data_IF_797376056291
#
_entry.id   IF_797376056291
#
_cell.length_a   1.000
_cell.length_b   1.000
_cell.length_c   1.000
_cell.angle_alpha   90.00
_cell.angle_beta   90.00
_cell.angle_gamma   90.00
#
_symmetry.space_group_name_H-M   'P 1'
#
loop_
_entity.id
_entity.type
_entity.pdbx_description
1 polymer ?
#
# COMPACT_ATOMS: atom_id res chain seq x y z
N UNK A 1 -25.57 -0.21 -11.32
CA UNK A 1 -25.90 0.64 -9.80
C UNK A 1 -26.64 -0.16 -8.76
N UNK A 2 -25.83 -1.26 -8.19
CA UNK A 2 -25.46 -2.14 -7.25
C UNK A 2 -26.13 -1.34 -5.85
N UNK A 3 -27.02 -0.52 -5.30
CA UNK A 3 -27.47 -0.82 -4.34
C UNK A 3 -27.02 -1.41 -3.04
N UNK A 4 -26.15 -1.53 -2.34
CA UNK A 4 -25.28 -2.27 -1.07
C UNK A 4 -26.42 -2.61 -0.13
N UNK A 5 -27.28 -3.25 0.30
CA UNK A 5 -28.14 -3.60 0.95
C UNK A 5 -27.23 -4.40 2.48
N UNK A 6 -26.79 -3.01 3.36
CA UNK A 6 -26.38 -3.30 4.63
C UNK A 6 -27.02 -3.77 5.70
N UNK A 7 -28.23 -4.94 5.91
CA UNK A 7 -29.05 -5.44 6.25
C UNK A 7 -29.17 -6.82 7.01
N UNK A 8 -28.05 -7.20 6.22
CA UNK A 8 -27.79 -8.48 6.54
C UNK A 8 -26.55 -9.13 6.67
N UNK A 9 -25.86 -9.01 7.62
CA UNK A 9 -24.07 -9.10 7.83
C UNK A 9 -23.97 -10.90 7.65
N UNK A 10 -25.09 -11.36 8.04
CA UNK A 10 -24.51 -13.35 8.18
C UNK A 10 -24.68 -13.61 6.29
N UNK A 11 -25.09 -12.84 5.69
CA UNK A 11 -25.42 -13.30 4.06
C UNK A 11 -24.32 -12.60 3.44
N UNK A 12 -23.25 -12.10 3.85
CA UNK A 12 -22.23 -11.45 3.01
C UNK A 12 -21.05 -12.88 2.49
N UNK A 13 -21.01 -13.01 1.27
CA UNK A 13 -20.09 -13.72 0.69
C UNK A 13 -18.42 -13.59 1.08
N UNK A 14 -17.90 -14.71 2.18
CA UNK A 14 -16.79 -14.41 2.99
C UNK A 14 -15.59 -14.60 1.96
N UNK A 15 -15.76 -14.50 0.92
CA UNK A 15 -14.74 -14.74 0.07
C UNK A 15 -15.04 -13.23 -1.12
N UNK A 16 -13.60 -12.48 -1.20
CA UNK A 16 -13.50 -11.68 -2.33
C UNK A 16 -13.78 -9.89 -1.61
N UNK A 17 -14.50 -9.78 -0.66
CA UNK A 17 -14.82 -8.52 0.11
C UNK A 17 -13.37 -7.90 0.18
N UNK A 18 -12.40 -8.32 0.97
CA UNK A 18 -11.31 -7.38 1.47
C UNK A 18 -10.54 -6.98 -0.17
N UNK A 19 -10.62 -7.58 -0.96
CA UNK A 19 -10.32 -7.53 -2.45
C UNK A 19 -11.11 -6.03 -2.95
N UNK A 20 -12.56 -6.16 -3.20
CA UNK A 20 -13.19 -5.42 -3.60
C UNK A 20 -12.88 -3.74 -2.69
N UNK A 21 -12.01 -3.95 -1.44
CA UNK A 21 -11.54 -2.66 -0.95
C UNK A 21 -10.12 -2.30 -1.10
N UNK A 22 -9.47 -3.18 -1.18
CA UNK A 22 -8.26 -3.18 -1.15
C UNK A 22 -7.63 -2.50 -2.72
N UNK A 23 -8.17 -3.36 -3.69
CA UNK A 23 -7.63 -2.53 -5.38
C UNK A 23 -8.52 -1.28 -5.11
N UNK A 24 -9.50 -0.94 -5.06
CA UNK A 24 -9.80 0.63 -5.10
C UNK A 24 -8.79 1.59 -4.50
N UNK A 25 -8.15 1.01 -3.03
CA UNK A 25 -7.52 1.96 -2.08
C UNK A 25 -6.17 2.10 -2.72
N UNK A 26 -5.27 0.86 -3.73
CA UNK A 26 -4.32 0.99 -3.95
C UNK A 26 -3.88 1.15 -5.56
N UNK A 27 -2.78 2.33 -5.41
CA UNK A 27 -2.54 2.35 -6.64
C UNK A 27 -1.91 1.36 -7.70
N UNK A 28 -0.88 0.95 -6.87
CA UNK A 28 -0.43 -0.20 -7.23
C UNK A 28 -0.36 -1.30 -6.14
N UNK A 29 -1.19 -2.13 -6.91
CA UNK A 29 -0.95 -3.78 -5.64
C UNK A 29 -1.09 -4.96 -6.27
N UNK A 30 0.15 -5.59 -5.67
CA UNK A 30 1.21 -6.84 -6.28
C UNK A 30 1.03 -7.89 -4.86
N UNK A 31 1.04 -9.36 -5.54
CA UNK A 31 0.98 -10.08 -4.83
C UNK A 31 1.95 -11.29 -4.99
N UNK A 32 3.15 -11.43 -4.55
CA UNK A 32 4.38 -12.29 -5.20
C UNK A 32 4.85 -13.30 -4.23
N UNK A 33 5.43 -14.19 -4.34
CA UNK A 33 6.24 -15.29 -4.37
C UNK A 33 7.69 -14.67 -3.70
N UNK A 34 8.11 -14.21 -2.50
CA UNK A 34 9.41 -14.35 -2.33
C UNK A 34 10.25 -15.16 -2.60
N UNK A 35 11.59 -15.38 -3.48
CA UNK A 35 12.51 -16.88 -3.70
C UNK A 35 12.93 -16.94 -2.21
N UNK A 36 13.31 -16.27 -1.59
CA UNK A 36 14.37 -16.81 -0.13
C UNK A 36 13.63 -17.36 0.70
N UNK A 37 12.39 -17.07 1.32
CA UNK A 37 11.72 -17.49 2.18
C UNK A 37 10.48 -18.26 2.11
N UNK A 38 9.84 -18.65 0.85
CA UNK A 38 8.50 -19.33 0.36
C UNK A 38 7.91 -18.17 0.95
N UNK A 39 7.63 -17.08 1.13
CA UNK A 39 6.37 -16.44 1.73
C UNK A 39 6.46 -15.50 0.39
N UNK A 40 4.86 -15.64 0.36
CA UNK A 40 3.99 -14.49 -0.47
C UNK A 40 4.11 -12.69 0.37
N UNK A 41 4.24 -12.20 -0.65
CA UNK A 41 4.19 -10.54 -0.15
C UNK A 41 2.83 -9.81 -0.91
N UNK A 42 1.93 -9.56 -0.15
CA UNK A 42 0.80 -8.50 -0.43
C UNK A 42 1.51 -7.39 -0.20
N UNK A 43 1.80 -6.35 -1.59
CA UNK A 43 2.21 -4.83 -1.85
C UNK A 43 1.24 -4.45 -2.08
N UNK A 44 0.82 -3.59 -1.54
CA UNK A 44 0.47 -2.21 -1.48
C UNK A 44 1.05 -0.72 -1.69
N UNK A 45 0.97 -0.45 -2.84
CA UNK A 45 1.38 1.36 -2.55
C UNK A 45 0.15 2.67 -2.60
N UNK A 46 -0.07 3.51 -1.98
CA UNK A 46 -0.70 4.76 -2.25
C UNK A 46 0.06 6.11 -2.43
N UNK A 47 -0.29 6.36 -3.43
CA UNK A 47 0.18 7.90 -3.49
C UNK A 47 -0.27 8.92 -2.86
N UNK A 48 0.38 10.23 -2.58
CA UNK A 48 -0.28 11.19 -2.39
C UNK A 48 0.38 12.20 -2.45
N UNK A 49 -0.41 13.67 -2.27
CA UNK A 49 0.30 15.10 -2.92
C UNK A 49 0.51 15.53 -1.76
N UNK A 50 1.86 16.04 -1.42
CA UNK A 50 2.83 16.19 -0.33
C UNK A 50 2.00 17.44 -0.15
N UNK A 51 1.79 18.18 -0.65
CA UNK A 51 1.42 19.50 -0.99
C UNK A 51 0.16 20.02 -0.39
N UNK A 52 -0.67 19.57 0.14
CA UNK A 52 -1.77 20.04 0.82
C UNK A 52 -2.24 20.51 2.14
N UNK A 53 -1.19 20.84 2.59
CA UNK A 53 -1.28 22.09 3.90
C UNK A 53 -1.02 23.22 3.55
N UNK A 54 -1.71 24.41 3.49
CA UNK A 54 -1.73 26.11 3.22
C UNK A 54 -1.22 26.15 2.07
N UNK A 55 -2.32 27.31 1.67
CA UNK A 55 -2.39 28.11 0.22
C UNK A 55 -3.22 28.64 0.07
N UNK A 56 -3.94 29.54 0.35
CA UNK A 56 -4.66 30.46 -0.50
C UNK A 56 -3.79 31.17 -0.84
N UNK A 57 -4.76 31.81 -2.30
CA UNK A 57 -4.09 32.95 -3.10
C UNK A 57 -2.99 32.70 -3.91
N UNK A 58 -3.03 32.86 -5.08
CA UNK A 58 -2.23 33.43 -6.47
C UNK A 58 -0.44 32.81 -6.86
N UNK A 59 0.08 31.68 -7.76
CA UNK A 59 1.11 32.30 -8.36
C UNK A 59 1.12 31.21 -9.25
N UNK A 60 0.63 31.52 -10.36
CA UNK A 60 0.78 30.54 -11.76
C UNK A 60 1.73 31.16 -13.12
N UNK A 61 2.71 32.14 -12.35
CA UNK A 61 3.72 32.55 -13.28
C UNK A 61 4.90 31.76 -12.71
N UNK A 62 5.20 31.39 -11.60
CA UNK A 62 6.51 30.68 -11.10
C UNK A 62 6.65 29.17 -11.52
N UNK A 63 5.46 28.38 -11.88
CA UNK A 63 5.73 27.18 -12.46
C UNK A 63 6.06 27.04 -14.44
N UNK A 64 6.02 27.70 -15.03
CA UNK A 64 6.36 28.13 -16.37
C UNK A 64 7.69 28.73 -16.38
N UNK A 65 8.87 29.30 -15.63
CA UNK A 65 9.75 29.48 -15.32
C UNK A 65 11.02 28.16 -15.10
N UNK A 66 9.98 27.43 -14.52
CA UNK A 66 10.67 25.77 -13.95
C UNK A 66 10.56 24.92 -15.05
N UNK A 67 10.11 24.95 -16.22
CA UNK A 67 9.97 24.47 -17.26
C UNK A 67 10.88 25.05 -18.21
N UNK A 68 11.01 26.16 -17.89
CA UNK A 68 11.90 26.46 -19.17
C UNK A 68 13.41 25.85 -18.31
N UNK A 69 13.77 26.38 -17.33
CA UNK A 69 15.54 25.64 -17.09
C UNK A 69 15.68 24.79 -17.14
N UNK A 70 14.41 23.86 -17.22
CA UNK A 70 14.80 22.07 -17.42
C UNK A 70 15.38 21.38 -18.82
N UNK A 71 14.30 22.73 -20.00
CA UNK A 71 14.96 22.77 -21.31
C UNK A 71 16.51 23.51 -21.74
N UNK A 72 17.05 24.21 -20.94
CA UNK A 72 17.83 24.56 -21.36
C UNK A 72 19.19 24.00 -20.81
N UNK A 73 19.11 22.81 -20.23
CA UNK A 73 20.38 22.03 -19.70
C UNK A 73 20.79 21.08 -20.62
N UNK A 74 20.36 21.11 -21.61
CA UNK A 74 20.67 20.03 -23.10
C UNK A 74 21.84 20.82 -23.62
N UNK A 75 22.21 22.05 -23.43
CA UNK A 75 23.33 22.75 -24.87
C UNK A 75 24.66 22.97 -24.26
N UNK A 76 25.21 22.79 -23.33
CA UNK A 76 26.42 22.73 -22.66
C UNK A 76 27.53 21.56 -22.63
N UNK A 77 28.32 21.25 -23.59
CA UNK A 77 29.70 20.84 -23.76
C UNK A 77 29.73 19.19 -23.98
N UNK A 78 31.05 18.49 -24.27
CA UNK A 78 30.87 17.30 -24.52
C UNK A 78 32.56 16.90 -23.87
N UNK A 79 32.28 16.49 -22.47
CA UNK A 79 33.59 15.68 -21.75
C UNK A 79 33.72 15.07 -20.50
N UNK A 80 32.07 14.96 -19.93
CA UNK A 80 32.21 14.41 -18.49
C UNK A 80 31.44 13.37 -18.99
N UNK A 81 32.17 12.43 -18.19
CA UNK A 81 31.95 11.05 -18.13
C UNK A 81 30.47 10.92 -17.70
N UNK A 82 29.60 9.42 -18.24
CA UNK A 82 28.06 9.33 -17.79
C UNK A 82 28.43 9.47 -16.33
N UNK A 83 27.46 10.05 -15.27
CA UNK A 83 27.61 9.89 -14.25
C UNK A 83 27.05 8.28 -13.84
N UNK A 84 27.80 7.86 -13.29
CA UNK A 84 27.06 6.64 -12.82
C UNK A 84 25.60 6.16 -12.58
N UNK A 85 24.65 6.29 -13.39
CA UNK A 85 23.45 6.07 -13.02
C UNK A 85 22.96 5.07 -11.78
N UNK A 86 23.17 6.28 -10.44
CA UNK A 86 22.35 5.59 -9.11
C UNK A 86 21.35 5.97 -9.69
N UNK A 87 19.87 5.28 -9.85
CA UNK A 87 18.72 5.50 -10.13
C UNK A 87 18.35 5.92 -8.69
N UNK A 88 18.15 7.20 -8.11
CA UNK A 88 17.31 8.00 -7.10
C UNK A 88 16.28 7.27 -6.49
N UNK A 89 16.50 6.07 -5.68
CA UNK A 89 15.42 5.48 -5.25
C UNK A 89 14.77 6.24 -4.48
N UNK A 90 13.33 6.31 -4.07
CA UNK A 90 12.34 7.32 -3.23
C UNK A 90 13.13 6.79 -1.74
N UNK A 91 13.35 8.02 -1.01
CA UNK A 91 13.80 7.28 0.56
C UNK A 91 12.80 7.62 1.53
N UNK A 92 13.00 6.59 2.37
CA UNK A 92 11.87 6.32 3.45
C UNK A 92 11.87 7.78 4.40
N UNK A 93 10.73 8.07 4.51
CA UNK A 93 10.42 9.07 6.03
C UNK A 93 11.24 8.30 7.47
N UNK A 94 9.74 7.00 7.27
CA UNK A 94 9.76 6.47 8.30
C UNK A 94 8.91 4.93 8.08
N UNK A 95 9.61 3.91 8.49
CA UNK A 95 9.68 2.40 8.32
C UNK A 95 9.03 1.90 9.55
N UNK A 96 7.81 1.31 9.84
CA UNK A 96 7.78 0.07 11.07
C UNK A 96 7.63 -1.11 10.57
N UNK A 97 8.46 -1.84 11.74
CA UNK A 97 7.57 -3.37 11.13
C UNK A 97 6.99 -3.59 12.49
N UNK A 98 6.16 -4.70 11.95
CA UNK A 98 5.38 -5.90 13.32
C UNK A 98 5.87 -7.41 13.12
N UNK A 99 5.76 -8.03 13.80
CA UNK A 99 5.21 -9.61 13.20
C UNK A 99 4.43 -9.83 14.72
N UNK A 100 3.14 -10.27 13.96
CA UNK A 100 2.04 -11.39 14.89
C UNK A 100 1.96 -12.89 14.45
N UNK A 101 1.17 -13.23 15.09
CA UNK A 101 0.67 -14.67 14.71
C UNK A 101 -0.86 -14.72 13.85
N UNK A 102 -0.58 -15.39 12.93
CA UNK A 102 -1.86 -16.03 12.12
C UNK A 102 -3.09 -15.85 13.08
N UNK A 103 -3.58 -14.92 13.99
CA UNK A 103 -4.62 -14.57 14.82
C UNK A 103 -5.91 -13.39 14.10
N UNK A 104 -6.53 -13.47 14.28
CA UNK A 104 -7.92 -12.59 14.13
C UNK A 104 -7.98 -11.56 15.56
N UNK A 105 -7.29 -12.11 16.51
CA UNK A 105 -7.29 -11.20 17.76
C UNK A 105 -6.13 -10.28 17.82
N UNK A 106 -5.05 -10.72 16.91
CA UNK A 106 -4.00 -10.17 16.97
C UNK A 106 -4.18 -9.11 15.98
N UNK A 107 -5.28 -8.54 15.25
CA UNK A 107 -5.66 -7.13 14.51
C UNK A 107 -6.00 -5.95 15.11
N UNK A 108 -6.11 -5.90 16.47
CA UNK A 108 -6.42 -5.08 17.33
C UNK A 108 -4.55 -4.17 17.72
N UNK A 109 -3.65 -5.28 18.07
CA UNK A 109 -2.33 -5.11 18.02
C UNK A 109 -1.51 -3.96 16.55
N UNK A 110 -2.23 -4.80 15.45
CA UNK A 110 -1.87 -4.50 13.97
C UNK A 110 -2.30 -3.17 14.00
N UNK A 111 -3.72 -3.01 14.34
CA UNK A 111 -3.82 -1.46 13.92
C UNK A 111 -3.78 -0.34 15.46
N UNK A 112 -3.25 -0.56 16.15
CA UNK A 112 -2.33 -0.04 17.80
C UNK A 112 -1.24 0.76 16.94
N UNK A 113 -0.22 -0.71 16.34
CA UNK A 113 1.37 -0.88 16.03
C UNK A 113 1.14 0.66 14.70
N UNK A 114 -0.11 0.53 13.82
CA UNK A 114 0.05 1.20 12.53
C UNK A 114 -0.27 2.85 13.19
N UNK A 115 -0.89 3.32 14.24
CA UNK A 115 -0.73 4.45 15.11
C UNK A 115 0.44 5.05 15.40
N UNK A 116 1.51 4.59 15.22
CA UNK A 116 2.93 4.97 15.09
C UNK A 116 3.33 6.02 14.16
N UNK A 117 2.57 5.84 13.23
CA UNK A 117 2.74 6.74 11.88
C UNK A 117 1.30 8.29 11.98
N UNK A 118 0.90 8.09 12.71
CA UNK A 118 0.02 9.42 12.97
C UNK A 118 0.56 10.49 12.81
N UNK A 119 2.24 11.14 13.34
CA UNK A 119 2.43 12.13 13.33
C UNK A 119 2.98 12.74 11.85
N UNK A 120 3.36 11.77 10.39
CA UNK A 120 3.43 11.71 9.42
C UNK A 120 2.74 12.49 8.64
N UNK A 121 3.18 13.18 8.14
CA UNK A 121 2.58 14.06 7.06
C UNK A 121 1.73 13.31 5.68
N UNK A 122 0.92 11.98 6.29
CA UNK A 122 -0.51 11.68 5.22
C UNK A 122 -1.38 12.05 5.40
N UNK A 123 -1.94 12.77 4.02
CA UNK A 123 -3.18 12.97 4.05
C UNK A 123 -4.21 11.89 5.01
N UNK A 124 -4.86 13.20 5.74
CA UNK A 124 -6.03 11.87 6.58
C UNK A 124 -7.05 11.16 6.11
N UNK A 125 -7.81 11.18 4.70
CA UNK A 125 -8.38 10.53 3.92
C UNK A 125 -7.62 9.11 3.19
N UNK A 126 -6.60 9.30 3.21
CA UNK A 126 -5.49 8.49 2.39
C UNK A 126 -4.91 7.53 3.85
N UNK A 127 -4.82 8.42 4.98
CA UNK A 127 -4.50 7.43 6.24
C UNK A 127 -5.11 6.70 6.83
N UNK A 128 -6.95 6.89 6.46
CA UNK A 128 -8.00 5.95 6.71
C UNK A 128 -8.04 5.07 5.55
N UNK A 129 -8.32 5.09 4.57
CA UNK A 129 -8.02 4.55 3.42
C UNK A 129 -6.76 2.96 3.97
N UNK A 130 -5.46 3.70 4.14
CA UNK A 130 -4.70 2.50 4.06
C UNK A 130 -4.65 1.83 5.71
N UNK A 131 -5.90 2.24 6.53
CA UNK A 131 -5.78 1.54 7.89
C UNK A 131 -7.04 0.16 7.20
N UNK A 132 -8.06 0.70 6.59
CA UNK A 132 -8.69 -0.23 6.33
C UNK A 132 -8.38 -1.33 5.61
N UNK A 133 -7.21 -0.76 4.65
CA UNK A 133 -6.73 -1.50 3.69
C UNK A 133 -5.89 -2.54 4.41
N UNK A 134 -4.90 -2.26 5.32
CA UNK A 134 -4.15 -2.92 5.92
C UNK A 134 -5.12 -4.08 6.98
N UNK A 135 -6.22 -3.93 7.39
CA UNK A 135 -7.14 -4.65 8.36
C UNK A 135 -7.54 -5.74 7.60
N UNK A 136 -8.52 -4.91 6.32
CA UNK A 136 -8.89 -6.41 5.30
C UNK A 136 -7.46 -6.95 4.57
N UNK A 137 -6.33 -6.57 4.41
CA UNK A 137 -4.67 -7.55 3.71
C UNK A 137 -4.56 -8.48 5.00
N UNK A 138 -4.31 -7.65 6.51
CA UNK A 138 -4.52 -8.67 7.51
C UNK A 138 -4.81 -10.23 7.37
N UNK A 139 -6.81 -9.70 7.44
CA UNK A 139 -7.49 -10.33 7.69
C UNK A 139 -7.62 -11.57 6.70
N UNK A 140 -7.44 -11.43 5.30
CA UNK A 140 -7.02 -11.68 3.94
C UNK A 140 -5.72 -13.09 4.51
N UNK A 141 -4.80 -12.67 4.99
CA UNK A 141 -3.73 -13.60 5.15
C UNK A 141 -4.18 -14.71 6.73
N UNK A 142 -4.52 -14.14 7.61
CA UNK A 142 -5.25 -14.85 8.49
C UNK A 142 -6.66 -16.01 7.88
N UNK A 143 -7.60 -15.36 7.20
CA UNK A 143 -8.58 -16.51 7.42
C UNK A 143 -8.69 -17.55 5.72
N UNK A 144 -7.46 -16.78 4.77
CA UNK A 144 -7.71 -17.59 2.97
C UNK A 144 -6.31 -17.81 3.18
N UNK A 145 -4.98 -16.91 3.61
CA UNK A 145 -3.79 -17.53 3.11
C UNK A 145 -3.21 -18.81 3.87
N UNK A 146 -3.84 -18.46 5.54
CA UNK A 146 -3.22 -19.11 6.69
C UNK A 146 -4.52 -20.17 6.96
N UNK A 147 -5.42 -20.43 6.33
CA UNK A 147 -6.68 -21.49 6.74
C UNK A 147 -6.25 -22.96 7.26
N UNK A 148 -5.25 -23.36 6.87
CA UNK A 148 -4.89 -24.74 6.73
C UNK A 148 -3.39 -24.82 7.43
N UNK A 149 -2.99 -23.76 8.02
CA UNK A 149 -2.06 -23.28 8.76
C UNK A 149 -2.03 -23.01 10.37
N UNK A 150 -1.31 -23.75 11.16
CA UNK A 150 -1.47 -23.23 12.71
C UNK A 150 -1.06 -21.97 12.92
N UNK A 151 -2.63 -20.82 13.77
CA UNK A 151 -2.57 -20.12 14.12
C UNK A 151 -1.38 -19.44 14.88
N UNK A 152 0.07 -20.25 15.80
CA UNK A 152 1.41 -19.40 15.57
C UNK A 152 2.23 -19.39 14.34
N UNK A 153 1.64 -19.35 13.11
CA UNK A 153 2.14 -19.13 12.05
C UNK A 153 2.76 -17.39 12.18
N UNK A 154 3.49 -17.05 11.71
CA UNK A 154 3.69 -15.78 11.70
C UNK A 154 3.32 -15.01 10.40
N UNK A 155 2.72 -14.23 10.50
CA UNK A 155 2.57 -12.94 9.65
C UNK A 155 3.77 -11.69 9.76
N UNK A 156 4.11 -11.05 8.97
CA UNK A 156 5.12 -10.17 8.77
C UNK A 156 4.12 -8.95 8.15
N UNK A 157 4.69 -7.82 9.18
CA UNK A 157 4.01 -6.50 8.10
C UNK A 157 4.85 -5.65 8.35
N UNK A 158 4.70 -4.82 7.09
CA UNK A 158 5.87 -3.15 7.00
C UNK A 158 4.98 -2.61 6.43
N UNK A 159 5.35 -1.22 7.18
CA UNK A 159 4.56 -0.03 6.56
C UNK A 159 5.57 1.13 6.24
N UNK A 160 5.87 1.23 5.20
CA UNK A 160 7.05 2.43 5.17
C UNK A 160 6.33 3.63 4.46
N UNK A 161 6.45 5.28 4.79
CA UNK A 161 6.07 6.31 4.28
C UNK A 161 6.92 6.85 3.65
N UNK A 162 6.72 7.39 2.67
CA UNK A 162 7.94 8.55 1.59
C UNK A 162 7.15 9.89 2.03
N UNK A 163 7.41 10.52 0.90
CA UNK A 163 7.16 11.97 0.56
C UNK A 163 6.26 11.91 -0.08
N UNK A 164 5.58 10.94 -1.13
CA UNK A 164 4.65 11.15 -1.97
C UNK A 164 3.96 9.82 -1.86
N UNK A 165 4.26 8.91 -1.16
CA UNK A 165 3.30 7.47 -1.20
C UNK A 165 3.67 7.21 0.56
N UNK A 166 3.09 5.89 0.44
CA UNK A 166 2.84 5.11 1.83
C UNK A 166 2.93 3.43 0.96
N UNK A 167 3.38 2.72 1.49
CA UNK A 167 3.99 1.56 1.19
C UNK A 167 3.59 0.58 2.07
N UNK A 168 2.10 -0.15 1.92
CA UNK A 168 2.42 -1.67 2.87
C UNK A 168 2.48 -3.14 2.61
N UNK A 169 3.11 -3.53 3.04
CA UNK A 169 3.63 -4.70 2.67
C UNK A 169 2.81 -5.77 4.03
N UNK A 170 2.70 -7.10 3.35
CA UNK A 170 1.91 -8.21 4.44
C UNK A 170 2.87 -9.66 3.84
N UNK A 171 3.06 -10.34 4.53
CA UNK A 171 3.97 -11.36 3.99
C UNK A 171 3.25 -12.29 5.04
N UNK A 172 2.85 -13.73 4.18
CA UNK A 172 2.64 -14.89 4.34
C UNK A 172 2.54 -15.53 4.25
N UNK A 173 2.75 -17.14 4.34
CA UNK A 173 3.14 -18.57 4.21
C UNK A 173 1.72 -19.25 3.44
N UNK A 174 0.85 -18.69 2.98
CA UNK A 174 -0.16 -19.44 1.85
C UNK A 174 0.32 -19.97 0.86
N UNK A 175 -0.64 -20.60 -0.27
CA UNK A 175 -0.50 -21.13 -1.54
C UNK A 175 -0.35 -19.57 -2.08
N UNK A 176 0.62 -19.64 -3.50
CA UNK A 176 0.44 -18.13 -4.28
C UNK A 176 -0.76 -18.26 -4.96
N UNK A 177 -1.69 -17.27 -5.44
CA UNK A 177 -2.57 -17.01 -6.11
C UNK A 177 -2.43 -15.76 -7.42
N UNK A 178 -3.34 -15.90 -8.38
CA UNK A 178 -3.43 -14.53 -8.91
C UNK A 178 -4.70 -13.68 -8.38
N UNK A 179 -4.16 -12.54 -7.93
CA UNK A 179 -4.65 -11.28 -7.71
C UNK A 179 -5.30 -10.66 -8.57
N UNK A 180 -5.03 -10.88 -9.62
CA UNK A 180 -5.99 -10.12 -10.81
C UNK A 180 -7.31 -11.13 -11.01
N UNK A 181 -6.88 -12.64 -10.98
CA UNK A 181 -8.30 -13.68 -11.89
C UNK A 181 -9.11 -13.26 -10.18
N UNK A 182 -8.53 -13.52 -8.93
CA UNK A 182 -9.07 -13.52 -7.82
C UNK A 182 -10.07 -12.36 -7.74
N UNK A 183 -9.43 -11.22 -8.00
CA UNK A 183 -10.75 -9.89 -8.18
C UNK A 183 -11.75 -10.06 -9.01
N UNK A 184 -11.08 -10.33 -10.04
CA UNK A 184 -12.21 -10.57 -11.38
C UNK A 184 -13.22 -11.34 -10.95
N UNK A 185 -13.06 -12.37 -10.20
CA UNK A 185 -14.02 -13.55 -9.49
C UNK A 185 -15.38 -13.02 -8.93
N UNK A 186 -14.23 -12.05 -7.99
CA UNK A 186 -14.92 -11.53 -6.24
C UNK A 186 -16.06 -10.50 -7.71
N UNK A 187 -15.89 -9.79 -8.44
CA UNK A 187 -16.81 -9.02 -8.86
C UNK A 187 -18.33 -9.68 -9.55
N UNK A 188 -17.96 -11.18 -9.99
CA UNK A 188 -19.08 -11.54 -10.53
C UNK A 188 -20.19 -12.13 -9.32
N UNK A 189 -19.56 -12.16 -8.40
CA UNK A 189 -20.13 -13.07 -7.09
C UNK A 189 -20.95 -11.69 -6.40
#
# INVERSE_FOLDING_TARGET
MNNLNFSNIDELPEHGWGLKIIFPVADELTYKRTPDDRQNCLKLVKNYDSSSETSSSQNKGVQILERLIESLKNIINPLVSPPSNQENAPTPRQTIQLQVNSDLGALEDVLAWYQQLKNQPIPQPIWWQCQIALAEGFTNAVNHAHKNLPCTTPIHLQVTVFNESLEICIWDYGPPFDLQAEFKNSQQN
#
